data_IF_960643140071
#
_entry.id   IF_960643140071
#
_cell.length_a   1.000
_cell.length_b   1.000
_cell.length_c   1.000
_cell.angle_alpha   90.00
_cell.angle_beta   90.00
_cell.angle_gamma   90.00
#
_symmetry.space_group_name_H-M   'P 1'
#
loop_
_entity.id
_entity.type
_entity.pdbx_description
1 polymer ?
#
# COMPACT_ATOMS: atom_id res chain seq x y z
N UNK A 1 10.10 -2.99 7.57
CA UNK A 1 8.83 -3.07 8.00
C UNK A 1 8.35 -4.51 8.94
N UNK A 2 7.60 -3.96 10.21
CA UNK A 2 7.90 -4.79 11.34
C UNK A 2 6.69 -5.67 10.93
N UNK A 3 6.69 -6.86 11.05
CA UNK A 3 5.85 -8.32 10.58
C UNK A 3 4.53 -7.58 10.87
N UNK A 4 4.44 -7.02 12.26
CA UNK A 4 2.99 -6.99 12.41
C UNK A 4 2.13 -5.97 11.84
N UNK A 5 2.99 -5.20 11.25
CA UNK A 5 2.37 -4.44 10.00
C UNK A 5 1.81 -5.01 8.47
N UNK A 6 2.09 -6.45 8.90
CA UNK A 6 1.82 -7.12 7.51
C UNK A 6 0.64 -7.95 7.79
N UNK A 7 -0.77 -7.42 6.67
CA UNK A 7 -1.57 -8.63 6.31
C UNK A 7 -1.21 -10.31 5.92
N UNK A 8 -1.23 -11.23 7.07
CA UNK A 8 -0.65 -12.41 6.52
C UNK A 8 -1.85 -13.13 6.18
N UNK A 9 -3.13 -12.84 7.31
CA UNK A 9 -4.54 -14.71 7.15
C UNK A 9 -4.95 -14.10 5.67
N UNK A 10 -5.65 -15.03 5.14
CA UNK A 10 -6.38 -14.94 3.68
C UNK A 10 -7.84 -14.38 4.32
N UNK A 11 -8.39 -14.46 5.22
CA UNK A 11 -9.57 -14.02 5.67
C UNK A 11 -9.48 -12.38 5.95
N UNK A 12 -8.62 -11.95 6.43
CA UNK A 12 -7.96 -10.37 6.51
C UNK A 12 -8.07 -9.72 5.00
N UNK A 13 -7.12 -10.45 4.67
CA UNK A 13 -7.16 -10.02 2.99
C UNK A 13 -8.24 -9.70 2.35
N UNK A 14 -8.98 -10.78 2.44
CA UNK A 14 -10.35 -10.86 1.75
C UNK A 14 -11.58 -9.68 2.23
N UNK A 15 -11.41 -9.88 3.61
CA UNK A 15 -11.78 -8.94 4.20
C UNK A 15 -12.10 -7.29 3.63
N UNK A 16 -10.80 -6.90 3.79
CA UNK A 16 -10.46 -5.85 2.92
C UNK A 16 -10.95 -5.88 1.28
N UNK A 17 -10.58 -6.66 0.89
CA UNK A 17 -11.28 -6.23 -0.41
C UNK A 17 -12.78 -6.56 -0.79
N UNK A 18 -13.47 -7.26 0.26
CA UNK A 18 -15.09 -7.18 0.89
C UNK A 18 -15.43 -5.76 1.24
N UNK A 19 -14.61 -5.23 2.19
CA UNK A 19 -15.76 -4.60 2.73
C UNK A 19 -14.71 -2.97 2.48
N UNK A 20 -13.59 -2.73 2.68
CA UNK A 20 -12.59 -1.76 2.08
C UNK A 20 -13.17 -0.89 0.68
N UNK A 21 -12.72 0.13 0.35
CA UNK A 21 -13.05 1.11 -0.73
C UNK A 21 -11.31 0.68 -1.19
N UNK A 22 -11.62 0.97 -2.59
CA UNK A 22 -10.21 1.10 -3.63
C UNK A 22 -10.58 2.30 -4.46
N UNK A 23 -9.01 2.56 -4.37
CA UNK A 23 -8.69 3.88 -5.07
C UNK A 23 -7.44 3.38 -6.14
N UNK A 24 -7.72 4.06 -7.33
CA UNK A 24 -6.06 3.71 -8.59
C UNK A 24 -5.75 5.07 -8.87
N UNK A 25 -4.52 4.42 -9.38
CA UNK A 25 -3.43 5.48 -10.03
C UNK A 25 -3.08 4.60 -11.45
N UNK A 26 -2.15 4.72 -11.99
CA UNK A 26 -1.35 4.47 -13.23
C UNK A 26 -0.71 3.18 -12.77
N UNK A 27 -0.08 3.49 -11.70
CA UNK A 27 0.94 2.33 -11.24
C UNK A 27 0.88 1.60 -10.23
N UNK A 28 -0.61 1.96 -9.37
CA UNK A 28 -1.20 1.01 -8.53
C UNK A 28 -2.71 1.51 -8.20
N UNK A 29 -3.47 0.41 -7.24
CA UNK A 29 -4.65 -0.02 -6.73
C UNK A 29 -4.30 -0.40 -5.44
N UNK A 30 -5.07 0.71 -4.72
CA UNK A 30 -5.34 0.60 -2.98
C UNK A 30 -6.35 0.44 -2.13
N UNK A 31 -6.39 -0.80 -2.06
CA UNK A 31 -7.72 -0.74 -1.21
C UNK A 31 -7.52 -0.73 0.30
N UNK A 32 -8.42 0.36 1.03
CA UNK A 32 -8.21 0.44 2.38
C UNK A 32 -9.86 -0.18 2.76
N UNK A 33 -9.42 -0.04 4.40
CA UNK A 33 -10.00 -0.46 5.30
C UNK A 33 -10.25 -0.40 6.43
N UNK A 34 -11.33 0.57 7.39
CA UNK A 34 -10.76 0.75 8.42
C UNK A 34 -10.99 -0.28 9.54
N UNK A 35 -9.44 -0.48 10.22
CA UNK A 35 -9.93 -1.29 11.47
C UNK A 35 -9.88 0.05 13.05
N UNK A 36 -10.75 0.27 13.28
CA UNK A 36 -10.82 0.75 14.72
C UNK A 36 -9.70 0.62 15.93
N UNK A 37 -9.27 1.73 16.46
CA UNK A 37 -8.63 0.59 17.90
C UNK A 37 -7.26 -0.24 17.82
N UNK A 38 -6.67 -0.27 16.12
CA UNK A 38 -5.46 -0.57 15.37
C UNK A 38 -4.69 0.75 15.65
N UNK A 39 -3.52 0.19 16.17
CA UNK A 39 -2.14 1.67 16.73
C UNK A 39 -1.99 1.10 15.67
N UNK A 40 -1.37 0.37 14.58
CA UNK A 40 -0.42 1.02 13.61
C UNK A 40 -0.83 0.31 12.37
N UNK A 41 -0.88 1.14 11.50
CA UNK A 41 -1.41 0.73 10.31
C UNK A 41 -0.87 -0.64 9.30
N UNK A 42 -1.63 -1.97 8.73
CA UNK A 42 -0.99 -3.26 8.22
C UNK A 42 -0.94 -2.64 6.58
N UNK A 43 -0.03 -3.60 5.95
CA UNK A 43 -0.06 -3.63 4.41
C UNK A 43 0.11 -4.71 4.11
N UNK A 44 -0.99 -5.49 3.07
CA UNK A 44 -0.53 -6.61 2.06
C UNK A 44 -0.83 -6.12 1.03
N UNK A 45 0.60 -6.67 0.06
CA UNK A 45 1.14 -6.58 -1.28
C UNK A 45 0.87 -7.56 -1.70
N UNK A 46 0.51 -7.21 -3.35
CA UNK A 46 -0.07 -7.81 -4.41
C UNK A 46 0.38 -7.48 -6.07
N UNK A 47 1.90 -8.27 -5.98
CA UNK A 47 2.10 -8.25 -7.55
C UNK A 47 2.05 -8.94 -8.14
N UNK A 48 1.75 -9.36 -9.59
CA UNK A 48 1.64 -10.65 -9.94
C UNK A 48 2.57 -10.89 -10.86
N UNK A 49 2.84 -12.09 -10.94
CA UNK A 49 3.74 -12.92 -12.06
C UNK A 49 3.93 -11.71 -13.28
N UNK A 50 2.92 -11.44 -13.81
CA UNK A 50 2.57 -10.60 -15.31
C UNK A 50 3.60 -9.17 -15.35
N UNK A 51 3.79 -8.49 -14.11
CA UNK A 51 4.50 -7.54 -13.85
C UNK A 51 5.80 -7.47 -14.17
N UNK A 52 6.65 -9.00 -14.19
CA UNK A 52 7.84 -9.27 -14.26
C UNK A 52 8.60 -10.32 -13.90
N UNK A 53 9.76 -10.96 -13.51
CA UNK A 53 10.44 -11.70 -13.57
C UNK A 53 10.52 -11.41 -11.43
N UNK A 54 10.62 -12.14 -10.66
CA UNK A 54 11.26 -12.36 -9.30
C UNK A 54 12.05 -11.28 -8.97
N UNK A 55 13.07 -11.45 -9.79
CA UNK A 55 14.04 -9.36 -9.26
C UNK A 55 12.94 -8.52 -9.04
N UNK A 56 12.46 -8.11 -10.65
CA UNK A 56 11.35 -6.98 -10.70
C UNK A 56 10.36 -6.75 -9.76
N UNK A 57 9.59 -7.73 -9.50
CA UNK A 57 8.43 -8.11 -8.95
C UNK A 57 9.08 -7.67 -6.96
N UNK A 58 10.41 -8.10 -6.71
CA UNK A 58 11.50 -8.00 -5.15
C UNK A 58 11.12 -7.01 -5.33
N UNK A 59 11.85 -5.79 -5.91
CA UNK A 59 12.14 -4.56 -6.22
C UNK A 59 11.09 -3.87 -5.77
N UNK A 60 9.85 -3.96 -6.55
CA UNK A 60 8.42 -3.09 -6.63
C UNK A 60 8.30 -3.20 -5.36
N UNK A 61 7.72 -4.67 -4.46
CA UNK A 61 7.54 -4.96 -2.91
C UNK A 61 8.61 -4.56 -2.07
N UNK A 62 9.88 -4.42 -2.34
CA UNK A 62 10.48 -3.37 -1.90
C UNK A 62 10.79 -1.58 -1.61
N UNK A 63 10.37 -1.42 -2.89
CA UNK A 63 9.90 0.04 -2.88
C UNK A 63 8.45 0.61 -2.08
N UNK A 64 7.80 -0.42 -2.30
CA UNK A 64 6.66 -0.31 -1.34
C UNK A 64 6.70 -0.28 0.11
N UNK A 65 7.09 -0.85 0.45
CA UNK A 65 7.71 -1.12 1.98
C UNK A 65 8.19 -0.33 2.40
N UNK A 66 9.39 0.12 1.91
CA UNK A 66 10.16 1.66 1.45
C UNK A 66 9.64 2.62 1.96
N UNK A 67 8.58 2.91 1.09
CA UNK A 67 7.40 4.32 0.92
C UNK A 67 6.93 4.36 2.37
N UNK A 68 6.27 3.09 2.76
CA UNK A 68 5.43 2.95 4.08
C UNK A 68 6.38 3.31 4.73
N UNK A 69 7.25 3.00 5.12
CA UNK A 69 7.71 3.13 6.22
C UNK A 69 8.73 4.79 6.52
N UNK A 70 8.88 5.50 5.07
CA UNK A 70 8.98 6.64 5.30
C UNK A 70 7.95 7.59 5.56
N UNK A 71 6.75 6.97 5.13
CA UNK A 71 5.09 8.23 5.01
C UNK A 71 4.66 7.75 6.46
N UNK A 72 5.15 6.56 7.63
CA UNK A 72 4.11 6.09 8.73
C UNK A 72 3.61 7.09 9.36
N UNK A 73 4.46 8.60 9.33
CA UNK A 73 3.86 9.28 10.09
C UNK A 73 2.90 10.10 9.59
N UNK A 74 2.70 9.89 8.59
CA UNK A 74 1.39 10.96 7.32
C UNK A 74 0.46 9.75 6.87
N UNK A 75 0.51 8.62 6.96
CA UNK A 75 -0.53 7.38 6.73
C UNK A 75 -1.34 7.59 7.91
N UNK A 76 -2.58 7.23 7.43
CA UNK A 76 -3.85 6.61 8.88
C UNK A 76 -3.12 5.08 9.47
N UNK A 77 -3.16 5.31 10.59
CA UNK A 77 -2.73 3.84 11.82
C UNK A 77 -3.68 3.28 11.88
N UNK A 78 -5.21 3.56 11.77
CA UNK A 78 -6.52 2.33 11.96
C UNK A 78 -6.70 2.16 10.97
N UNK A 79 -6.11 1.53 9.99
CA UNK A 79 -6.15 1.15 8.67
C UNK A 79 -5.62 0.04 7.89
N UNK A 80 -6.14 -0.49 7.35
CA UNK A 80 -5.50 -1.85 6.39
C UNK A 80 -5.55 -1.64 4.96
N UNK A 81 -4.47 -1.98 4.79
CA UNK A 81 -4.34 -1.28 3.09
C UNK A 81 -3.41 -2.67 2.26
N UNK A 82 -4.18 -2.94 1.15
CA UNK A 82 -3.81 -4.17 0.28
C UNK A 82 -3.27 -3.28 -1.12
N UNK A 83 -1.88 -3.18 -1.65
CA UNK A 83 -1.07 -1.94 -2.94
C UNK A 83 -1.31 -3.30 -3.58
N UNK A 84 -2.23 -2.66 -4.69
CA UNK A 84 -1.73 -3.88 -5.93
C UNK A 84 -0.77 -3.23 -7.02
N UNK A 85 0.10 -3.72 -7.39
CA UNK A 85 1.17 -2.98 -8.03
C UNK A 85 0.41 -3.15 -9.46
N UNK A 86 0.12 -2.25 -10.71
CA UNK A 86 0.14 -2.23 -12.12
C UNK A 86 1.02 -2.49 -13.09
N UNK A 87 1.16 -2.64 -14.07
CA UNK A 87 2.04 -2.97 -15.07
C UNK A 87 2.87 -1.97 -15.29
N UNK A 88 2.66 0.11 -14.84
CA UNK A 88 3.19 0.61 -14.83
C UNK A 88 4.34 1.04 -13.98
N UNK A 89 4.16 -0.01 -12.93
CA UNK A 89 5.07 0.40 -11.65
C UNK A 89 6.06 -0.22 -12.18
N UNK A 90 6.45 -1.06 -12.84
CA UNK A 90 7.76 -2.13 -13.05
C UNK A 90 8.73 -0.76 -13.95
N UNK A 91 8.52 0.03 -14.12
CA UNK A 91 9.54 1.10 -14.68
C UNK A 91 10.18 2.11 -14.13
N UNK A 92 9.41 2.51 -12.66
CA UNK A 92 9.44 3.20 -11.97
C UNK A 92 10.51 3.25 -10.85
N UNK A 93 11.39 4.22 -10.36
CA UNK A 93 12.57 3.78 -9.33
C UNK A 93 11.59 4.30 -8.44
N UNK A 94 12.63 4.20 -6.77
CA UNK A 94 11.59 4.61 -5.57
C UNK A 94 11.41 5.74 -5.49
N UNK A 95 11.39 6.74 -5.82
CA UNK A 95 11.01 8.25 -5.78
C UNK A 95 9.87 8.35 -6.49
N UNK A 96 9.91 7.83 -7.76
CA UNK A 96 8.14 7.72 -8.73
C UNK A 96 7.67 6.81 -7.56
N UNK A 97 8.12 5.93 -7.17
CA UNK A 97 7.24 5.02 -6.69
C UNK A 97 6.47 5.50 -5.10
N UNK A 98 7.28 5.90 -4.98
CA UNK A 98 6.90 6.67 -3.27
C UNK A 98 5.84 8.15 -3.87
N UNK A 99 6.12 8.45 -4.77
CA UNK A 99 5.05 9.63 -5.25
C UNK A 99 4.02 9.42 -5.92
N UNK A 100 3.91 8.12 -6.41
CA UNK A 100 2.46 7.44 -6.99
C UNK A 100 2.20 7.12 -6.06
N UNK A 101 2.65 6.53 -4.92
CA UNK A 101 1.99 5.49 -3.43
C UNK A 101 1.31 7.10 -2.66
N UNK A 102 1.87 8.09 -2.66
CA UNK A 102 1.72 9.37 -1.83
C UNK A 102 0.16 10.05 -3.02
N UNK A 103 -0.04 9.59 -4.17
CA UNK A 103 -1.02 10.44 -4.67
C UNK A 103 -1.85 9.81 -4.17
N UNK A 104 -2.07 8.52 -4.70
CA UNK A 104 -2.78 7.58 -4.44
C UNK A 104 -3.77 7.43 -3.19
N UNK A 105 -2.75 7.41 -1.74
CA UNK A 105 -3.38 7.43 -0.95
C UNK A 105 -3.61 9.03 0.16
N UNK A 106 -3.25 10.44 -0.99
CA UNK A 106 -3.97 11.47 -0.83
C UNK A 106 -5.33 11.05 -1.30
N UNK A 107 -5.82 10.69 -2.83
CA UNK A 107 -6.96 10.16 -3.41
C UNK A 107 -7.89 9.47 -2.38
N UNK A 108 -7.18 8.78 -1.88
CA UNK A 108 -7.72 7.66 -0.92
C UNK A 108 -8.35 8.38 0.26
N UNK A 109 -8.18 9.52 0.96
CA UNK A 109 -8.37 10.49 1.97
C UNK A 109 -7.66 9.98 3.22
N UNK A 110 -6.54 8.89 2.65
CA UNK A 110 -5.82 8.10 3.98
C UNK A 110 -4.41 8.77 4.78
N UNK A 111 -4.40 10.34 4.18
CA UNK A 111 -2.93 10.49 4.57
C UNK A 111 -3.76 11.62 5.41
N UNK A 112 -3.07 12.13 6.67
CA UNK A 112 -3.57 12.73 7.85
C UNK A 112 -2.81 14.24 7.21
N UNK A 113 -3.53 14.97 7.49
CA UNK A 113 -2.78 16.48 7.54
C UNK A 113 -1.85 17.30 8.07
N UNK A 114 -0.95 17.56 7.81
CA UNK A 114 0.14 18.01 8.22
C UNK A 114 0.12 19.16 9.99
N UNK A 115 0.15 18.55 11.00
CA UNK A 115 0.21 19.66 11.80
C UNK A 115 -0.09 20.97 12.22
N UNK A 116 -1.56 20.64 11.37
CA UNK A 116 -2.36 21.90 10.94
C UNK A 116 -3.29 21.89 11.41
#
# INVERSE_FOLDING_TARGET
MNKRQRIKKDKELQLVFKKGKSFANRQFVVYCYRKEGQAEFRIGLSVSKKIGNAVTRNRIKRYIRQSFLEMKDEVQNDMDYIIIARHQAASKDFHETKKSLQHVLRVARVVKKNGK
#
